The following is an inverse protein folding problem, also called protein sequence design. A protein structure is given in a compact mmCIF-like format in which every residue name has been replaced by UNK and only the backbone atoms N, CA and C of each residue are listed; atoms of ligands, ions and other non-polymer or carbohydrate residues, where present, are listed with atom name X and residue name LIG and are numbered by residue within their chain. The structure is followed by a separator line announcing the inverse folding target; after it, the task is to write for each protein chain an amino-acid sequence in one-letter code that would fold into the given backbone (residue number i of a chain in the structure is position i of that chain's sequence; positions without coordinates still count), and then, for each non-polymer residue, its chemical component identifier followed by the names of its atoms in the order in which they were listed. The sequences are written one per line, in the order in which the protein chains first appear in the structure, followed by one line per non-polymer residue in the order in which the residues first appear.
data_IF_683231838837
#
_entry.id   IF_683231838837
#
_cell.length_a   1.000
_cell.length_b   1.000
_cell.length_c   1.000
_cell.angle_alpha   90.00
_cell.angle_beta   90.00
_cell.angle_gamma   90.00
#
_symmetry.space_group_name_H-M   'P 1'
#
loop_
_entity.id
_entity.type
_entity.pdbx_description
1 polymer ?
#
# COMPACT_ATOMS: atom_id res chain seq x y z
N UNK A 1 -16.06 3.37 -21.16
CA UNK A 1 -15.40 4.24 -20.50
C UNK A 1 -14.03 3.68 -20.30
N UNK A 2 -12.60 3.93 -20.40
CA UNK A 2 -11.41 3.58 -19.60
C UNK A 2 -11.33 4.01 -18.28
N UNK A 3 -11.42 3.48 -16.97
CA UNK A 3 -11.55 4.16 -15.77
C UNK A 3 -9.91 4.67 -15.62
N UNK A 4 -10.09 5.95 -15.70
CA UNK A 4 -8.89 6.71 -15.01
C UNK A 4 -8.31 6.18 -13.30
N UNK A 5 -7.09 6.36 -13.38
CA UNK A 5 -6.26 6.12 -11.94
C UNK A 5 -7.23 7.11 -10.78
N UNK A 6 -7.44 7.98 -10.86
CA UNK A 6 -7.76 9.69 -10.37
C UNK A 6 -9.32 8.34 -10.50
N UNK A 7 -10.21 7.79 -10.91
CA UNK A 7 -11.85 7.77 -11.14
C UNK A 7 -11.85 6.31 -10.05
N UNK A 8 -10.54 5.47 -9.82
CA UNK A 8 -10.78 4.31 -9.80
C UNK A 8 -10.26 4.72 -7.72
N UNK A 9 -9.43 5.21 -7.95
CA UNK A 9 -8.78 5.81 -6.53
C UNK A 9 -10.14 6.61 -5.63
N UNK A 10 -10.74 7.36 -6.34
CA UNK A 10 -11.78 8.14 -5.81
C UNK A 10 -13.26 7.06 -5.50
N UNK A 11 -13.25 6.24 -6.23
CA UNK A 11 -14.47 5.32 -5.96
C UNK A 11 -14.01 4.51 -5.14
N UNK A 12 -12.95 4.33 -4.77
CA UNK A 12 -12.58 3.15 -3.76
C UNK A 12 -12.72 3.99 -1.99
N UNK A 13 -12.12 5.17 -2.16
CA UNK A 13 -11.87 5.49 -1.07
C UNK A 13 -13.49 6.19 -0.84
N UNK A 14 -14.76 6.56 -2.04
CA UNK A 14 -15.79 7.08 -1.56
C UNK A 14 -16.76 5.51 -1.28
N UNK A 15 -16.42 4.39 -1.56
CA UNK A 15 -17.02 2.84 -1.00
C UNK A 15 -16.27 2.93 0.19
N UNK A 16 -15.27 2.50 0.59
CA UNK A 16 -14.66 2.49 2.00
C UNK A 16 -15.73 3.96 2.93
N UNK A 17 -15.63 4.95 2.80
CA UNK A 17 -16.46 5.75 3.70
C UNK A 17 -18.05 5.46 3.80
N UNK A 18 -18.63 4.99 2.56
CA UNK A 18 -19.91 4.93 2.81
C UNK A 18 -19.89 3.00 3.41
N UNK A 19 -19.16 2.67 3.21
CA UNK A 19 -19.51 1.01 4.66
C UNK A 19 -19.04 1.37 6.10
N UNK A 20 -18.24 2.51 6.28
CA UNK A 20 -17.69 2.77 7.55
C UNK A 20 -19.45 3.70 7.80
N UNK A 21 -19.73 4.35 7.18
CA UNK A 21 -21.04 5.02 7.29
C UNK A 21 -22.19 4.39 7.54
N UNK A 22 -22.14 3.01 6.87
CA UNK A 22 -23.35 1.79 7.18
C UNK A 22 -23.19 1.12 8.53
N UNK A 23 -21.41 1.13 8.73
CA UNK A 23 -21.63 0.64 10.41
C UNK A 23 -22.22 1.08 11.15
N UNK A 24 -21.80 2.57 11.06
CA UNK A 24 -22.57 3.88 11.77
C UNK A 24 -23.99 3.67 12.22
N UNK A 25 -24.45 3.68 11.11
CA UNK A 25 -26.21 3.13 11.16
C UNK A 25 -26.22 2.12 11.96
N UNK A 26 -25.36 0.90 11.62
CA UNK A 26 -26.15 -0.25 12.15
C UNK A 26 -25.65 -0.27 14.05
N UNK A 27 -24.11 0.09 14.17
CA UNK A 27 -23.92 0.37 15.18
C UNK A 27 -25.13 1.32 16.20
N UNK A 28 -25.72 2.40 15.64
CA UNK A 28 -26.70 3.25 15.82
C UNK A 28 -28.57 1.96 16.15
N UNK A 29 -28.66 1.43 15.46
CA UNK A 29 -29.77 0.34 15.69
C UNK A 29 -29.26 -0.34 17.08
N UNK A 30 -28.31 -0.74 17.38
CA UNK A 30 -27.70 -1.65 18.35
C UNK A 30 -27.54 -2.81 17.73
N UNK A 31 -27.21 -2.84 16.25
CA UNK A 31 -26.58 -4.17 15.92
C UNK A 31 -25.34 -4.41 16.16
N UNK A 32 -25.00 -5.39 17.03
CA UNK A 32 -23.08 -5.51 17.31
C UNK A 32 -22.83 -5.81 16.06
N UNK A 33 -21.74 -4.89 15.88
CA UNK A 33 -20.67 -5.51 14.17
C UNK A 33 -19.33 -5.64 15.09
N UNK A 34 -18.63 -6.60 14.70
CA UNK A 34 -16.99 -7.00 15.19
C UNK A 34 -16.30 -5.60 14.57
N UNK A 35 -15.21 -5.02 14.70
CA UNK A 35 -14.40 -3.99 14.73
C UNK A 35 -14.40 -2.63 15.23
N UNK A 36 -13.86 -1.39 14.89
CA UNK A 36 -14.12 0.10 15.52
C UNK A 36 -15.42 0.44 15.83
N UNK A 37 -15.63 1.32 17.04
CA UNK A 37 -16.72 1.44 17.46
C UNK A 37 -17.30 2.62 16.54
N UNK A 38 -18.41 3.59 16.80
CA UNK A 38 -19.22 4.26 16.08
C UNK A 38 -18.67 5.42 15.66
N UNK A 39 -18.25 5.99 16.59
CA UNK A 39 -17.16 7.15 16.70
C UNK A 39 -15.90 7.28 16.02
N UNK A 40 -15.27 5.95 16.21
CA UNK A 40 -14.21 6.04 15.22
C UNK A 40 -14.22 5.54 14.13
N UNK A 41 -15.42 4.42 13.49
CA UNK A 41 -15.80 4.44 12.01
C UNK A 41 -16.29 5.65 11.22
N UNK A 42 -16.52 6.50 11.83
CA UNK A 42 -17.17 8.08 11.59
C UNK A 42 -15.92 8.45 11.28
N UNK A 43 -14.88 8.97 12.03
CA UNK A 43 -13.37 10.00 11.92
C UNK A 43 -13.42 9.18 10.70
N UNK A 44 -12.75 7.48 10.51
CA UNK A 44 -12.36 7.32 9.33
C UNK A 44 -12.95 7.33 7.81
N UNK A 45 -14.09 7.57 8.25
CA UNK A 45 -15.37 7.80 6.85
C UNK A 45 -14.82 9.20 6.21
N UNK A 46 -14.80 10.36 7.42
CA UNK A 46 -13.86 11.54 7.05
C UNK A 46 -13.21 11.54 6.94
N UNK A 47 -12.02 10.70 6.75
CA UNK A 47 -10.61 10.78 6.69
C UNK A 47 -10.53 10.16 5.08
N UNK A 48 -11.40 9.10 4.86
CA UNK A 48 -12.02 8.89 3.62
C UNK A 48 -12.26 9.55 2.71
N UNK A 49 -13.36 10.43 2.99
CA UNK A 49 -13.86 11.91 2.47
C UNK A 49 -12.54 12.75 2.16
N UNK A 50 -12.14 12.78 2.75
CA UNK A 50 -10.92 13.91 2.80
C UNK A 50 -9.99 13.43 1.75
N UNK A 51 -9.33 11.80 1.74
CA UNK A 51 -8.54 11.48 0.96
C UNK A 51 -9.30 11.91 -0.73
N UNK A 52 -10.32 11.35 -0.59
CA UNK A 52 -11.54 12.03 -2.32
C UNK A 52 -11.23 13.35 -2.83
N UNK A 53 -11.33 14.21 -1.69
CA UNK A 53 -10.80 15.66 -1.98
C UNK A 53 -9.74 16.24 -2.38
N UNK A 54 -8.84 15.74 -1.70
CA UNK A 54 -7.73 15.82 -2.37
C UNK A 54 -7.18 15.50 -3.67
N UNK A 55 -7.81 13.77 -4.04
CA UNK A 55 -8.07 14.03 -5.35
C UNK A 55 -8.93 13.72 -6.47
N UNK A 56 -9.79 14.72 -6.07
CA UNK A 56 -10.78 15.49 -6.94
C UNK A 56 -10.12 16.72 -7.25
N UNK A 57 -9.69 17.31 -6.15
CA UNK A 57 -8.78 18.84 -6.30
C UNK A 57 -7.85 18.43 -7.69
N UNK A 58 -7.03 17.55 -7.96
CA UNK A 58 -5.79 17.21 -9.20
C UNK A 58 -7.01 17.26 -10.33
N UNK A 59 -6.75 18.70 -10.99
CA UNK A 59 -6.69 19.32 -11.99
C UNK A 59 -6.73 17.93 -13.39
N UNK A 60 -7.99 17.81 -13.72
CA UNK A 60 -7.57 16.59 -15.20
C UNK A 60 -7.30 17.38 -16.35
N UNK A 61 -6.15 17.00 -16.86
CA UNK A 61 -5.37 17.75 -17.91
C UNK A 61 -5.76 16.70 -18.93
N UNK A 62 -6.24 15.95 -19.36
CA UNK A 62 -6.65 15.15 -20.39
C UNK A 62 -5.11 13.87 -20.59
N UNK A 63 -4.12 14.51 -20.33
CA UNK A 63 -2.79 13.77 -20.25
C UNK A 63 -3.10 12.41 -18.87
N UNK A 64 -3.32 11.30 -18.72
CA UNK A 64 -2.72 10.20 -18.41
C UNK A 64 -1.65 10.45 -16.97
N UNK A 65 -0.82 10.33 -17.83
CA UNK A 65 0.24 10.08 -17.27
C UNK A 65 0.59 11.57 -16.06
N UNK A 66 0.49 12.73 -16.64
CA UNK A 66 0.65 13.63 -15.94
C UNK A 66 -0.28 14.04 -14.40
N UNK A 67 -1.45 13.36 -15.05
CA UNK A 67 -2.37 13.07 -14.06
C UNK A 67 -2.01 12.42 -12.90
N UNK A 68 -1.31 11.31 -13.32
CA UNK A 68 -0.72 9.90 -12.30
C UNK A 68 0.39 10.64 -11.68
N UNK A 69 1.06 11.63 -11.90
CA UNK A 69 2.44 12.24 -11.45
C UNK A 69 1.72 13.17 -10.64
N UNK A 70 0.83 13.71 -10.88
CA UNK A 70 0.04 14.61 -9.98
C UNK A 70 -0.13 13.81 -8.76
N UNK A 71 -1.54 12.59 -8.84
CA UNK A 71 -1.62 11.99 -7.90
C UNK A 71 -0.39 11.17 -7.02
N UNK A 72 0.85 11.09 -7.62
CA UNK A 72 2.37 10.48 -6.83
C UNK A 72 2.68 11.45 -5.49
N UNK A 73 2.27 12.60 -6.52
CA UNK A 73 2.44 13.72 -5.48
C UNK A 73 1.80 14.38 -3.89
N UNK A 74 0.38 13.47 -4.30
CA UNK A 74 -0.03 13.04 -2.46
C UNK A 74 0.81 12.66 -1.91
N UNK A 75 1.21 11.39 -1.94
CA UNK A 75 1.73 10.70 -1.53
C UNK A 75 2.81 11.04 -0.18
N UNK A 76 3.58 12.31 0.07
CA UNK A 76 4.33 12.17 1.01
C UNK A 76 3.30 13.32 1.60
N UNK A 77 2.19 13.82 1.49
CA UNK A 77 1.54 14.55 2.18
C UNK A 77 0.39 13.34 2.87
N UNK A 78 -0.20 12.86 2.36
CA UNK A 78 -0.98 11.41 2.85
C UNK A 78 0.40 10.53 4.05
N UNK A 79 1.32 10.61 4.01
CA UNK A 79 2.47 10.05 5.13
C UNK A 79 2.56 10.82 5.95
N UNK A 80 2.80 12.13 5.92
CA UNK A 80 2.72 13.47 7.02
C UNK A 80 1.47 13.00 7.67
N UNK A 81 0.08 13.30 6.85
CA UNK A 81 -0.96 13.30 7.88
C UNK A 81 -1.35 12.09 8.52
N UNK A 82 -0.82 10.96 7.81
CA UNK A 82 -0.77 9.40 8.35
C UNK A 82 0.18 10.17 10.34
N UNK A 83 1.37 10.73 10.27
CA UNK A 83 1.75 10.53 10.98
C UNK A 83 1.58 11.75 12.11
N UNK A 84 0.87 12.49 11.96
CA UNK A 84 -0.13 13.17 12.82
C UNK A 84 -1.43 12.72 13.58
N UNK A 85 -1.88 11.41 13.22
CA UNK A 85 -2.50 10.21 13.14
C UNK A 85 -1.79 9.73 14.53
N UNK A 86 -0.51 9.69 15.24
CA UNK A 86 0.14 8.49 15.79
C UNK A 86 -0.71 8.55 17.45
N UNK A 87 -1.86 8.91 18.12
CA UNK A 87 -2.64 8.84 18.86
C UNK A 87 -3.74 7.56 18.18
N UNK A 88 -4.27 7.90 16.82
CA UNK A 88 -5.55 7.54 16.29
C UNK A 88 -5.19 6.68 15.60
N UNK A 89 -4.67 5.36 15.53
CA UNK A 89 -4.49 4.32 14.23
C UNK A 89 -5.13 3.91 13.75
N UNK A 90 -6.59 3.88 13.98
CA UNK A 90 -7.31 3.62 13.37
C UNK A 90 -7.20 5.04 12.03
N UNK A 91 -7.35 6.00 12.00
CA UNK A 91 -7.30 7.18 10.82
C UNK A 91 -5.61 7.29 10.27
N UNK A 92 -4.78 6.62 11.26
CA UNK A 92 -3.39 6.85 10.68
C UNK A 92 -3.01 5.45 9.62
N UNK A 93 -4.51 4.51 9.52
CA UNK A 93 -4.16 3.22 8.43
C UNK A 93 -4.95 3.79 7.64
N UNK A 94 -5.93 5.22 7.04
CA UNK A 94 -6.40 5.40 5.97
C UNK A 94 -5.81 6.04 5.20
N UNK A 95 -5.14 6.81 6.15
CA UNK A 95 -4.26 7.96 5.42
C UNK A 95 -2.85 6.93 4.96
N UNK A 96 -2.17 6.53 5.64
CA UNK A 96 -1.22 5.21 5.51
C UNK A 96 -2.11 4.50 3.82
N UNK A 97 -2.93 3.53 4.01
CA UNK A 97 -3.55 2.62 3.25
C UNK A 97 -3.71 3.52 1.89
N UNK A 98 -3.91 4.88 1.83
CA UNK A 98 -4.23 5.74 0.99
C UNK A 98 -2.96 5.73 0.10
N UNK A 99 -1.80 6.02 0.98
CA UNK A 99 -0.40 6.41 0.15
C UNK A 99 0.42 5.12 -0.41
N UNK A 100 -0.48 3.91 0.50
CA UNK A 100 0.30 2.57 -0.47
C UNK A 100 -0.56 2.66 -1.47
N UNK A 101 -1.87 2.92 -1.62
CA UNK A 101 -2.73 2.48 -2.54
C UNK A 101 -2.40 3.12 -4.10
N UNK A 102 -2.35 4.88 -3.61
CA UNK A 102 -1.56 5.38 -4.70
C UNK A 102 -0.14 4.96 -5.50
N UNK A 103 0.81 4.09 -4.51
CA UNK A 103 2.25 3.38 -4.97
C UNK A 103 1.36 2.41 -6.13
N UNK A 104 0.31 1.74 -5.68
CA UNK A 104 0.18 0.20 -6.43
C UNK A 104 -0.40 0.61 -7.90
N UNK A 105 -1.43 1.69 -7.70
CA UNK A 105 -1.86 2.05 -9.11
C UNK A 105 -1.00 2.44 -9.74
N UNK A 106 0.31 3.55 -9.32
CA UNK A 106 1.46 3.63 -10.19
C UNK A 106 2.02 2.37 -10.69
N UNK A 107 2.04 1.68 -9.71
CA UNK A 107 3.26 0.17 -10.52
C UNK A 107 2.20 -0.47 -11.45
N UNK A 108 0.92 -0.53 -11.22
CA UNK A 108 0.04 -0.87 -12.14
C UNK A 108 -0.01 -0.48 -13.40
N UNK A 109 -0.02 0.90 -13.72
CA UNK A 109 -0.24 1.17 -15.02
C UNK A 109 1.60 1.87 -15.78
N UNK A 110 2.43 1.58 -14.63
CA UNK A 110 3.70 1.21 -15.56
C UNK A 110 4.06 0.10 -16.19
N UNK A 111 3.25 -1.24 -15.71
CA UNK A 111 3.46 -2.64 -16.11
C UNK A 111 2.50 -2.64 -17.49
N UNK A 112 1.34 -2.10 -17.12
CA UNK A 112 0.50 -1.71 -18.41
C UNK A 112 0.54 -0.91 -19.76
N UNK A 113 1.47 -0.25 -19.47
CA UNK A 113 2.26 0.55 -20.45
C UNK A 113 3.62 -0.22 -21.00
N UNK A 114 2.78 -1.33 -22.26
CA UNK A 114 4.26 -1.90 -22.86
C UNK A 114 5.40 -0.70 -23.59
N UNK A 115 6.50 -0.88 -23.02
CA UNK A 115 7.28 -0.27 -23.21
C UNK A 115 7.41 -0.29 -25.07
N UNK A 116 6.77 0.53 -25.95
CA UNK A 116 7.64 0.58 -27.20
C UNK A 116 8.83 0.12 -28.06
N UNK A 117 8.90 -1.48 -28.37
CA UNK A 117 10.82 -1.64 -28.92
C UNK A 117 11.60 -0.90 -28.36
N UNK A 118 12.78 -1.36 -27.66
CA UNK A 118 14.05 -1.79 -28.35
C UNK A 118 14.04 -2.91 -27.89
N UNK A 119 14.05 -4.16 -28.47
CA UNK A 119 14.47 -5.38 -28.95
C UNK A 119 15.78 -4.91 -29.66
N UNK A 120 17.14 -4.61 -28.65
CA UNK A 120 18.40 -4.59 -29.32
C UNK A 120 18.26 -6.57 -29.73
N UNK A 121 18.57 -6.78 -30.33
CA UNK A 121 18.67 -8.14 -31.27
C UNK A 121 19.92 -8.69 -31.08
N UNK A 122 20.14 -10.08 -30.33
CA UNK A 122 21.62 -10.81 -30.37
C UNK A 122 22.54 -10.02 -30.22
N UNK A 123 23.69 -10.76 -29.01
CA UNK A 123 24.71 -11.64 -29.35
C UNK A 123 25.19 -12.49 -28.52
N UNK A 124 24.81 -13.88 -28.66
CA UNK A 124 25.19 -15.27 -27.61
C UNK A 124 26.42 -14.69 -26.92
N UNK A 125 26.37 -15.04 -25.72
CA UNK A 125 28.03 -15.53 -24.79
C UNK A 125 27.41 -16.76 -24.38
N UNK A 126 28.20 -18.01 -24.54
CA UNK A 126 27.86 -19.24 -24.11
C UNK A 126 27.42 -20.08 -22.23
N UNK A 127 26.74 -20.41 -22.53
CA UNK A 127 26.56 -21.65 -21.31
C UNK A 127 27.96 -22.18 -21.59
N UNK A 128 28.55 -22.39 -20.66
CA UNK A 128 29.75 -22.89 -19.89
C UNK A 128 29.84 -23.81 -18.80
N UNK A 129 30.26 -25.07 -18.70
CA UNK A 129 29.40 -26.04 -17.66
C UNK A 129 30.14 -25.58 -16.46
N UNK A 130 29.02 -26.24 -15.13
CA UNK A 130 29.63 -26.77 -14.22
C UNK A 130 30.92 -26.93 -13.37
N UNK A 131 31.09 -26.84 -12.59
CA UNK A 131 32.25 -27.17 -11.35
C UNK A 131 31.49 -26.76 -9.87
N UNK A 132 30.95 -27.97 -9.57
CA UNK A 132 30.69 -28.12 -7.58
C UNK A 132 32.08 -27.92 -7.41
N UNK A 133 31.99 -27.44 -6.22
CA UNK A 133 32.80 -27.20 -4.86
C UNK A 133 32.03 -26.52 -3.84
N UNK A 134 31.49 -27.59 -2.95
CA UNK A 134 30.82 -27.84 -1.92
C UNK A 134 32.08 -28.28 -0.71
N UNK A 135 32.38 -27.31 -0.77
CA UNK A 135 33.79 -27.64 0.43
C UNK A 135 32.65 -27.98 1.80
N UNK A 136 32.49 -28.99 2.09
CA UNK A 136 32.31 -29.58 3.37
C UNK A 136 33.55 -29.23 4.87
N UNK A 137 33.54 -28.55 5.50
CA UNK A 137 33.92 -28.28 6.56
C UNK A 137 32.96 -28.61 7.48
N UNK A 138 32.84 -30.07 7.81
CA UNK A 138 32.43 -31.06 9.12
C UNK A 138 33.16 -31.43 9.63
N UNK A 139 34.10 -30.47 10.90
CA UNK A 139 34.38 -31.30 12.12
C UNK A 139 33.93 -30.50 13.25
N UNK A 140 33.27 -31.50 14.13
CA UNK A 140 32.72 -31.41 15.02
C UNK A 140 33.39 -30.99 16.36
N UNK A 141 32.57 -31.37 17.31
CA UNK A 141 33.44 -31.51 19.17
C UNK A 141 34.37 -30.43 19.67
N UNK A 142 33.96 -29.91 20.96
CA UNK A 142 33.10 -30.57 21.84
C UNK A 142 33.04 -29.57 23.15
N UNK A 143 32.39 -29.60 24.31
CA UNK A 143 32.57 -29.17 25.35
C UNK A 143 31.35 -28.83 25.75
N UNK A 144 30.49 -28.88 26.19
CA UNK A 144 29.60 -28.26 27.68
C UNK A 144 30.55 -27.40 28.49
N UNK A 145 29.57 -26.78 28.60
CA UNK A 145 29.94 -25.35 29.46
C UNK A 145 28.23 -25.56 30.67
N UNK A 146 28.56 -26.41 31.81
CA UNK A 146 27.78 -26.74 32.86
C UNK A 146 27.64 -25.14 33.40
N UNK A 147 26.31 -25.01 33.70
CA UNK A 147 25.14 -24.29 34.51
C UNK A 147 25.09 -25.26 35.77
N UNK A 148 25.57 -25.25 36.00
CA UNK A 148 25.88 -26.00 37.95
C UNK A 148 25.20 -24.88 38.67
N UNK A 149 24.22 -24.78 39.15
CA UNK A 149 23.54 -24.51 40.51
C UNK A 149 24.43 -23.51 41.44
N UNK A 150 22.80 -22.80 42.34
CA UNK A 150 22.73 -22.21 43.58
C UNK A 150 23.27 -20.45 43.96
N UNK A 151 22.28 -20.29 44.22
CA UNK A 151 21.83 -19.89 45.68
C UNK A 151 20.19 -19.11 45.61
#
# INVERSE_FOLDING_TARGET
MTTTARDYLVNRFQTDAVVLRERVALLARGTKVPGPDAATSSRMADACDEVVAMLLAIASHGDASVELDAIMALVPLLEHRATEQQSNPAIRSVYAGAATRIREVRLAEAQSSPAHGDVDDVNDVDVDDTDDDVDDDVIAFDEDDDITAAT
#
